data_IF_894998285143
#
_entry.id   IF_894998285143
#
_cell.length_a   1.000
_cell.length_b   1.000
_cell.length_c   1.000
_cell.angle_alpha   90.00
_cell.angle_beta   90.00
_cell.angle_gamma   90.00
#
_symmetry.space_group_name_H-M   'P 1'
#
loop_
_entity.id
_entity.type
_entity.pdbx_description
1 polymer ?
#
# COMPACT_ATOMS: atom_id res chain seq x y z
N UNK A 1 -12.51 -8.86 43.70
CA UNK A 1 -11.91 -8.22 42.51
C UNK A 1 -11.25 -9.13 41.96
N UNK A 2 -11.34 -9.53 40.59
CA UNK A 2 -10.22 -10.60 40.42
C UNK A 2 -8.80 -9.89 39.68
N UNK A 3 -7.58 -9.84 40.54
CA UNK A 3 -6.44 -9.38 40.39
C UNK A 3 -5.75 -10.08 39.08
N UNK A 4 -6.20 -9.35 37.69
CA UNK A 4 -5.56 -9.91 36.60
C UNK A 4 -4.24 -9.44 36.66
N UNK A 5 -3.39 -10.51 37.49
CA UNK A 5 -1.99 -10.98 36.63
C UNK A 5 -1.71 -10.68 35.52
N UNK A 6 -1.16 -9.92 34.99
CA UNK A 6 -1.06 -9.68 33.58
C UNK A 6 0.40 -10.35 33.58
N UNK A 7 0.65 -11.05 33.05
CA UNK A 7 1.89 -12.30 33.17
C UNK A 7 2.79 -11.51 31.93
N UNK A 8 3.93 -11.38 32.68
CA UNK A 8 4.71 -11.00 30.98
C UNK A 8 4.85 -12.03 29.68
N UNK A 9 4.26 -13.12 30.21
CA UNK A 9 4.12 -13.81 29.11
C UNK A 9 2.87 -13.70 28.56
N UNK A 10 1.83 -13.21 28.34
CA UNK A 10 0.83 -12.18 27.87
C UNK A 10 1.31 -11.41 26.91
N UNK A 11 1.52 -10.59 28.14
CA UNK A 11 1.99 -8.86 27.43
C UNK A 11 3.02 -9.27 26.25
N UNK A 12 4.17 -10.23 26.14
CA UNK A 12 4.95 -9.73 25.00
C UNK A 12 4.66 -11.04 23.73
N UNK A 13 3.66 -12.02 24.23
CA UNK A 13 3.06 -12.49 23.26
C UNK A 13 1.85 -11.14 22.22
N UNK A 14 1.80 -10.46 22.85
CA UNK A 14 0.57 -9.57 22.08
C UNK A 14 1.89 -8.55 21.31
N UNK A 15 2.50 -8.04 22.15
CA UNK A 15 3.75 -7.35 21.29
C UNK A 15 4.58 -8.07 20.04
N UNK A 16 4.95 -8.91 20.58
CA UNK A 16 5.45 -9.95 19.24
C UNK A 16 4.71 -9.93 18.39
N UNK A 17 3.12 -10.40 18.41
CA UNK A 17 1.85 -10.11 17.35
C UNK A 17 1.87 -9.07 16.72
N UNK A 18 2.11 -8.00 17.21
CA UNK A 18 1.56 -6.52 16.45
C UNK A 18 3.07 -6.23 16.02
N UNK A 19 4.14 -6.47 16.87
CA UNK A 19 5.59 -6.82 15.90
C UNK A 19 6.07 -7.20 14.94
N UNK A 20 5.36 -8.58 14.86
CA UNK A 20 5.64 -9.12 13.62
C UNK A 20 4.39 -8.62 12.42
N UNK A 21 3.25 -8.13 12.10
CA UNK A 21 2.65 -8.03 11.57
C UNK A 21 3.09 -6.16 11.16
N UNK A 22 3.69 -5.60 11.96
CA UNK A 22 3.55 -4.01 11.07
C UNK A 22 5.23 -4.43 10.95
N UNK A 23 6.15 -5.29 11.04
CA UNK A 23 7.67 -5.76 10.43
C UNK A 23 7.11 -6.73 8.79
N UNK A 24 6.00 -7.40 8.89
CA UNK A 24 5.58 -7.73 7.39
C UNK A 24 5.07 -6.70 7.13
N UNK A 25 4.16 -6.18 7.27
CA UNK A 25 3.56 -4.75 6.43
C UNK A 25 5.11 -3.75 5.79
N UNK A 26 5.90 -3.72 6.94
CA UNK A 26 6.81 -2.69 6.03
C UNK A 26 7.72 -3.24 5.39
N UNK A 27 8.01 -4.35 5.65
CA UNK A 27 8.49 -5.75 4.99
C UNK A 27 7.90 -5.62 3.04
N UNK A 28 6.76 -5.75 2.47
CA UNK A 28 5.90 -5.58 2.37
C UNK A 28 5.81 -4.31 1.45
N UNK A 29 6.21 -3.19 1.66
CA UNK A 29 6.88 -2.21 1.17
C UNK A 29 7.73 -1.93 0.82
N UNK A 30 8.74 -2.42 1.74
CA UNK A 30 10.16 -2.09 0.92
C UNK A 30 10.38 -2.95 0.31
N UNK A 31 10.18 -4.40 -0.04
CA UNK A 31 10.06 -5.30 -1.18
C UNK A 31 9.30 -4.68 -2.60
N UNK A 32 8.18 -3.87 -2.33
CA UNK A 32 7.41 -2.88 -3.16
C UNK A 32 8.16 -1.95 -3.67
N UNK A 33 8.37 -1.02 -3.24
CA UNK A 33 9.42 -0.67 -3.50
C UNK A 33 10.78 -0.17 -4.13
N UNK A 34 11.84 -1.52 -3.73
CA UNK A 34 12.51 -1.63 -4.26
C UNK A 34 12.49 -2.34 -5.70
N UNK A 35 11.38 -2.87 -5.86
CA UNK A 35 10.55 -3.64 -7.01
C UNK A 35 10.12 -2.27 -7.93
N UNK A 36 9.71 -1.52 -7.13
CA UNK A 36 9.50 -0.69 -8.25
C UNK A 36 10.53 0.21 -8.64
N UNK A 37 11.53 0.54 -7.89
CA UNK A 37 12.51 0.94 -8.24
C UNK A 37 13.57 0.40 -9.19
N UNK A 38 13.38 -0.98 -9.09
CA UNK A 38 14.54 -1.98 -9.67
C UNK A 38 13.71 -2.09 -11.43
N UNK A 39 12.10 -2.19 -11.58
CA UNK A 39 12.03 -2.13 -12.18
C UNK A 39 11.41 -0.83 -13.04
N UNK A 40 11.48 0.23 -12.58
CA UNK A 40 11.18 1.63 -13.15
C UNK A 40 12.36 2.65 -13.03
N UNK A 41 13.76 2.07 -12.36
CA UNK A 41 15.12 2.55 -12.99
C UNK A 41 15.35 4.05 -12.66
N UNK A 42 14.40 4.68 -11.98
CA UNK A 42 14.46 6.14 -11.52
C UNK A 42 13.94 7.44 -12.31
N UNK A 43 13.46 6.76 -12.96
CA UNK A 43 12.40 7.52 -13.99
C UNK A 43 11.02 7.58 -13.58
N UNK A 44 10.70 8.46 -12.37
CA UNK A 44 9.06 8.92 -12.02
C UNK A 44 8.25 9.45 -13.00
N UNK A 45 8.84 9.80 -14.28
CA UNK A 45 7.84 10.00 -15.48
C UNK A 45 7.34 8.85 -16.12
N UNK A 46 8.04 7.81 -16.18
CA UNK A 46 7.20 6.75 -17.16
C UNK A 46 6.58 6.03 -16.48
N UNK A 47 6.43 5.74 -14.77
CA UNK A 47 5.18 5.42 -13.77
C UNK A 47 4.26 6.45 -14.19
N UNK A 48 4.42 8.02 -13.80
CA UNK A 48 3.22 9.10 -13.99
C UNK A 48 2.66 8.80 -15.30
N UNK A 49 3.34 8.60 -16.36
CA UNK A 49 2.91 8.72 -17.40
C UNK A 49 1.86 7.37 -17.54
N UNK A 50 2.17 6.01 -17.37
CA UNK A 50 1.77 4.50 -17.40
C UNK A 50 0.45 5.20 -15.89
N UNK A 51 0.71 5.45 -14.78
CA UNK A 51 -0.70 5.97 -13.92
C UNK A 51 -1.81 6.31 -14.94
N UNK A 52 -0.88 7.42 -15.32
CA UNK A 52 -2.28 8.69 -15.84
C UNK A 52 -2.77 7.65 -17.08
N UNK A 53 -1.88 7.05 -18.52
CA UNK A 53 -2.72 6.11 -18.68
C UNK A 53 -3.83 4.98 -18.33
N UNK A 54 -3.15 4.30 -17.13
CA UNK A 54 -4.12 3.24 -16.61
C UNK A 54 -5.14 4.13 -16.54
N UNK A 55 -5.19 4.98 -15.47
CA UNK A 55 -6.20 5.71 -14.65
C UNK A 55 -7.47 6.34 -15.70
N UNK A 56 -6.77 6.46 -16.83
CA UNK A 56 -7.85 7.26 -18.35
C UNK A 56 -8.47 6.02 -18.52
N UNK A 57 -7.89 5.16 -18.85
CA UNK A 57 -8.61 3.94 -19.07
C UNK A 57 -9.11 2.86 -18.44
N UNK A 58 -8.84 3.14 -17.19
CA UNK A 58 -10.17 2.51 -16.25
C UNK A 58 -11.46 3.94 -16.24
N UNK A 59 -11.45 5.13 -16.23
CA UNK A 59 -12.55 5.98 -15.99
C UNK A 59 -12.86 5.62 -17.55
N UNK A 60 -12.60 5.44 -18.33
CA UNK A 60 -13.25 5.22 -20.02
C UNK A 60 -13.26 3.86 -19.88
N UNK A 61 -13.66 2.31 -19.39
CA UNK A 61 -14.03 1.34 -19.31
C UNK A 61 -15.45 1.26 -19.27
N UNK A 62 -16.38 1.77 -18.06
CA UNK A 62 -17.19 2.21 -17.41
C UNK A 62 -18.23 3.00 -17.93
N UNK A 63 -17.68 4.13 -18.71
CA UNK A 63 -18.70 5.14 -19.31
C UNK A 63 -18.52 5.47 -20.41
N UNK A 64 -17.52 4.94 -21.46
CA UNK A 64 -16.78 5.45 -22.26
C UNK A 64 -16.99 6.63 -22.99
N UNK A 65 -17.28 7.88 -21.98
CA UNK A 65 -17.69 8.92 -22.39
C UNK A 65 -16.68 9.71 -21.46
N UNK A 66 -15.59 10.77 -21.30
CA UNK A 66 -15.09 11.72 -20.64
C UNK A 66 -15.66 12.92 -20.12
N UNK A 67 -16.80 13.15 -20.93
CA UNK A 67 -17.56 14.22 -20.61
C UNK A 67 -17.49 15.01 -19.23
N UNK A 68 -17.50 14.10 -18.17
CA UNK A 68 -17.42 14.31 -16.49
C UNK A 68 -15.85 15.61 -16.55
N UNK A 69 -15.05 15.00 -17.16
CA UNK A 69 -13.53 15.76 -17.33
C UNK A 69 -13.19 16.83 -18.07
N UNK A 70 -14.20 17.21 -19.07
CA UNK A 70 -14.23 18.52 -19.52
C UNK A 70 -15.08 19.73 -18.62
N UNK A 71 -15.71 19.08 -18.39
CA UNK A 71 -16.46 20.23 -17.20
C UNK A 71 -15.95 20.98 -16.43
N UNK A 72 -14.60 20.60 -15.65
CA UNK A 72 -14.08 21.35 -14.91
C UNK A 72 -12.70 22.10 -15.40
#
# INVERSE_FOLDING_TARGET
MPKNNLTIRYLAKNISIVVGLVLIWRGIWYVLDRLDSWFFGGSHFWTAVAGIIVGLLILYIPDKDLKEIEKL
#
